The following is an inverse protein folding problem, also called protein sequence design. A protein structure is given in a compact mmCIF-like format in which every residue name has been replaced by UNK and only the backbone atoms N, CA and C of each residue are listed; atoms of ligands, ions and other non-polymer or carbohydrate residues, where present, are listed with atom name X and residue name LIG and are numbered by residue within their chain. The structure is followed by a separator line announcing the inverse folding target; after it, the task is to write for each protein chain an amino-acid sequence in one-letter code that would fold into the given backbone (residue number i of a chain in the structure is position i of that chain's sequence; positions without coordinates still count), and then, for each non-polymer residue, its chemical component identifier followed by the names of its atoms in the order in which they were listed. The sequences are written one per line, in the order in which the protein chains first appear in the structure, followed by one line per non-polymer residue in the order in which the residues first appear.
data_IF_368833340315
#
_entry.id   IF_368833340315
#
_cell.length_a   1.000
_cell.length_b   1.000
_cell.length_c   1.000
_cell.angle_alpha   90.00
_cell.angle_beta   90.00
_cell.angle_gamma   90.00
#
_symmetry.space_group_name_H-M   'P 1'
#
loop_
_entity.id
_entity.type
_entity.pdbx_description
1 polymer ?
#
# COMPACT_ATOMS: atom_id res chain seq x y z
N UNK A 1 -13.77 -16.85 13.55
CA UNK A 1 -12.68 -15.31 12.95
C UNK A 1 -12.54 -14.02 13.73
N UNK A 2 -11.52 -13.60 13.91
CA UNK A 2 -11.74 -12.45 14.59
C UNK A 2 -11.35 -11.11 13.12
N UNK A 3 -12.03 -10.15 13.91
CA UNK A 3 -12.61 -9.47 13.15
C UNK A 3 -11.70 -8.30 13.72
N UNK A 4 -11.10 -7.47 12.87
CA UNK A 4 -10.26 -6.52 13.60
C UNK A 4 -11.06 -5.27 13.71
N UNK A 5 -10.96 -4.19 14.67
CA UNK A 5 -11.81 -3.00 15.08
C UNK A 5 -11.26 -2.00 14.84
N UNK A 6 -11.31 -0.69 14.26
CA UNK A 6 -10.98 0.38 14.35
C UNK A 6 -9.98 0.78 15.37
N UNK A 7 -10.24 0.82 16.37
CA UNK A 7 -9.03 1.58 17.23
C UNK A 7 -8.09 0.81 16.71
N UNK A 8 -7.92 -0.71 16.95
CA UNK A 8 -6.66 -2.04 16.75
C UNK A 8 -6.35 -1.07 15.39
N UNK A 9 -6.91 -0.97 13.86
CA UNK A 9 -6.34 -0.71 12.89
C UNK A 9 -5.63 1.06 12.99
N UNK A 10 -6.58 1.53 13.53
CA UNK A 10 -5.30 3.13 13.76
C UNK A 10 -4.39 2.73 14.46
N UNK A 11 -4.28 2.20 15.97
CA UNK A 11 -2.73 1.79 16.81
C UNK A 11 -2.10 0.79 15.52
N UNK A 12 -2.21 0.39 14.52
CA UNK A 12 -1.34 0.05 14.12
C UNK A 12 -0.78 1.09 13.00
N UNK A 13 -1.66 1.45 12.13
CA UNK A 13 -1.23 2.81 11.44
C UNK A 13 -0.30 4.08 11.76
N UNK A 14 -0.46 4.46 13.41
CA UNK A 14 0.21 4.94 14.10
C UNK A 14 1.89 4.26 14.88
N UNK A 15 2.28 2.64 14.34
CA UNK A 15 3.25 2.01 15.11
C UNK A 15 4.22 2.21 14.61
N UNK A 16 5.43 2.73 15.54
CA UNK A 16 6.35 3.63 14.51
C UNK A 16 7.17 2.47 13.34
N UNK A 17 7.35 0.93 13.59
CA UNK A 17 7.60 0.39 12.65
C UNK A 17 6.56 0.22 11.43
N UNK A 18 4.97 0.32 11.64
CA UNK A 18 4.21 0.58 10.33
C UNK A 18 4.72 1.77 9.36
N UNK A 19 4.98 3.18 10.50
CA UNK A 19 5.42 4.47 9.70
C UNK A 19 6.43 3.87 9.07
N UNK A 20 7.36 3.66 8.95
CA UNK A 20 8.79 3.35 8.76
C UNK A 20 8.79 2.35 7.56
N UNK A 21 7.43 1.30 7.56
CA UNK A 21 7.12 0.52 6.69
C UNK A 21 6.58 1.21 5.54
N UNK A 22 5.78 2.19 5.62
CA UNK A 22 4.94 3.07 4.46
C UNK A 22 5.67 3.88 4.17
N UNK A 23 6.91 4.33 4.58
CA UNK A 23 7.98 5.07 4.07
C UNK A 23 8.67 4.30 3.34
N UNK A 24 8.82 3.31 3.50
CA UNK A 24 9.36 2.19 2.27
C UNK A 24 8.96 1.95 1.50
N UNK A 25 8.32 1.89 1.32
CA UNK A 25 6.83 1.65 0.19
C UNK A 25 6.96 3.07 -0.59
N UNK A 26 6.74 4.43 0.17
CA UNK A 26 6.22 5.07 -0.47
C UNK A 26 8.15 5.64 -1.16
N UNK A 27 9.08 5.03 -0.78
CA UNK A 27 10.23 5.37 -1.53
C UNK A 27 10.57 4.31 -2.75
N UNK A 28 10.18 3.22 -2.30
CA UNK A 28 9.95 2.32 -3.40
C UNK A 28 8.98 2.61 -4.70
N UNK A 29 8.11 3.24 -4.21
CA UNK A 29 7.15 3.78 -5.18
C UNK A 29 7.86 4.98 -6.64
N UNK A 30 8.58 5.88 -5.60
CA UNK A 30 8.75 6.86 -6.30
C UNK A 30 9.74 6.63 -6.82
N UNK A 31 10.91 5.44 -6.79
CA UNK A 31 11.97 5.03 -7.33
C UNK A 31 11.62 4.27 -8.91
N UNK A 32 10.20 3.65 -8.16
CA UNK A 32 9.35 3.11 -9.88
C UNK A 32 9.01 3.93 -10.47
N UNK A 33 8.12 5.31 -10.33
CA UNK A 33 7.96 5.83 -11.58
C UNK A 33 9.36 6.52 -12.04
N UNK A 34 10.91 6.79 -11.15
CA UNK A 34 11.77 7.02 -12.38
C UNK A 34 12.01 6.32 -13.05
N UNK A 35 11.97 4.85 -13.09
CA UNK A 35 11.81 4.03 -14.03
C UNK A 35 11.59 4.32 -15.15
N UNK A 36 10.10 4.02 -15.17
CA UNK A 36 9.24 4.42 -16.37
C UNK A 36 9.62 5.71 -16.97
N UNK A 37 10.10 6.84 -16.25
CA UNK A 37 10.54 7.83 -16.80
C UNK A 37 11.89 7.40 -17.51
N UNK A 38 12.62 6.55 -17.31
CA UNK A 38 14.12 6.56 -17.83
C UNK A 38 13.96 5.57 -18.71
N UNK A 39 12.27 4.62 -19.34
CA UNK A 39 12.26 4.29 -19.95
C UNK A 39 12.69 2.24 -19.62
N UNK A 40 11.75 1.93 -19.01
CA UNK A 40 12.07 0.71 -18.76
C UNK A 40 11.41 -0.27 -20.06
N UNK A 41 11.58 -1.20 -19.99
CA UNK A 41 11.39 -2.37 -21.12
C UNK A 41 9.82 -3.45 -20.70
N UNK A 42 9.50 -3.40 -19.32
CA UNK A 42 9.24 -3.58 -18.62
C UNK A 42 7.51 -2.93 -17.95
N UNK A 43 7.08 -2.05 -19.35
CA UNK A 43 6.36 -0.86 -18.49
C UNK A 43 5.03 -1.21 -17.42
N UNK A 44 4.29 -2.46 -18.28
CA UNK A 44 3.34 -2.99 -17.27
C UNK A 44 3.37 -3.71 -15.91
N UNK A 45 4.18 -4.16 -16.01
CA UNK A 45 5.00 -4.91 -14.64
C UNK A 45 4.93 -3.39 -13.88
N UNK A 46 5.65 -2.22 -14.39
CA UNK A 46 6.13 -1.51 -13.13
C UNK A 46 5.20 -0.31 -12.69
N UNK A 47 3.85 -0.02 -13.47
CA UNK A 47 3.10 0.57 -13.35
C UNK A 47 1.80 -0.57 -12.37
N UNK A 48 1.88 -1.27 -12.96
CA UNK A 48 1.28 -2.90 -11.37
C UNK A 48 1.75 -2.33 -9.99
N UNK A 49 3.00 -2.92 -10.01
CA UNK A 49 3.25 -2.71 -8.71
C UNK A 49 3.93 -1.17 -8.15
N UNK A 50 3.19 0.32 -8.93
CA UNK A 50 2.92 1.25 -8.69
C UNK A 50 1.64 1.17 -7.89
N UNK A 51 0.74 0.76 -8.80
CA UNK A 51 -0.57 0.99 -8.24
C UNK A 51 -0.69 0.01 -7.15
N UNK A 52 -0.19 -0.96 -6.86
CA UNK A 52 -0.46 -2.13 -5.69
C UNK A 52 0.19 -1.24 -4.74
N UNK A 53 1.18 -0.67 -4.72
CA UNK A 53 1.64 0.20 -3.56
C UNK A 53 1.29 1.25 -3.12
N UNK A 54 0.56 1.77 -3.96
CA UNK A 54 -0.33 2.75 -3.92
C UNK A 54 -1.75 2.60 -2.98
N UNK A 55 -1.83 1.24 -3.70
CA UNK A 55 -3.41 1.39 -2.63
C UNK A 55 -3.19 0.53 -1.44
N UNK A 56 -1.67 0.03 -0.89
CA UNK A 56 -1.82 -0.21 0.62
C UNK A 56 -1.52 1.69 1.41
N UNK A 57 -0.71 2.26 0.43
CA UNK A 57 -0.26 3.32 0.94
C UNK A 57 -1.69 4.24 1.00
N UNK A 58 -2.70 4.26 0.64
CA UNK A 58 -4.10 4.40 0.73
C UNK A 58 -4.85 3.45 1.76
N UNK A 59 -4.49 2.93 1.96
CA UNK A 59 -5.20 1.60 3.07
C UNK A 59 -6.01 2.41 3.94
N UNK A 60 -7.58 2.31 3.93
CA UNK A 60 -7.93 2.65 5.38
C UNK A 60 -8.83 1.67 6.10
N UNK A 61 -9.47 1.63 7.07
CA UNK A 61 -10.61 0.90 8.23
C UNK A 61 -11.41 0.23 7.21
N UNK A 62 -12.08 1.09 6.41
CA UNK A 62 -13.11 0.87 5.34
C UNK A 62 -12.53 -0.21 4.37
N UNK A 63 -11.54 0.11 3.58
CA UNK A 63 -10.76 -0.60 2.63
C UNK A 63 -10.54 -2.31 3.22
N UNK A 64 -9.74 -2.13 4.58
CA UNK A 64 -9.69 -3.27 5.02
C UNK A 64 -10.45 -4.17 4.95
N UNK A 65 -11.96 -3.52 5.70
CA UNK A 65 -12.69 -4.31 6.28
C UNK A 65 -13.93 -5.28 4.52
N UNK A 66 -13.87 -4.11 3.48
CA UNK A 66 -14.19 -4.46 2.19
C UNK A 66 -13.52 -5.95 1.60
N UNK A 67 -11.68 -5.36 1.72
CA UNK A 67 -10.87 -7.09 1.43
C UNK A 67 -11.37 -8.11 2.47
N UNK A 68 -11.39 -8.15 3.44
CA UNK A 68 -11.72 -8.99 4.16
C UNK A 68 -13.04 -9.79 4.37
N UNK A 69 -14.40 -9.14 3.74
CA UNK A 69 -15.33 -9.63 3.30
C UNK A 69 -15.00 -10.36 2.01
N UNK A 70 -13.85 -9.84 0.89
CA UNK A 70 -14.32 -10.28 -0.33
C UNK A 70 -15.30 -9.58 -1.34
N UNK A 71 -15.63 -8.34 -0.84
CA UNK A 71 -16.86 -7.72 -1.70
C UNK A 71 -16.24 -6.82 -2.80
N UNK A 72 -15.42 -7.37 -4.11
CA UNK A 72 -15.03 -5.98 -4.65
C UNK A 72 -15.08 -6.09 -6.02
#
# INVERSE_FOLDING_TARGET
LSVVTEPEFLDWKQHPITGAFMKALFNDREYLKEMLVGGTDDDSNVRGRIAAVGMILALDYEGLMESLRGDR
#
